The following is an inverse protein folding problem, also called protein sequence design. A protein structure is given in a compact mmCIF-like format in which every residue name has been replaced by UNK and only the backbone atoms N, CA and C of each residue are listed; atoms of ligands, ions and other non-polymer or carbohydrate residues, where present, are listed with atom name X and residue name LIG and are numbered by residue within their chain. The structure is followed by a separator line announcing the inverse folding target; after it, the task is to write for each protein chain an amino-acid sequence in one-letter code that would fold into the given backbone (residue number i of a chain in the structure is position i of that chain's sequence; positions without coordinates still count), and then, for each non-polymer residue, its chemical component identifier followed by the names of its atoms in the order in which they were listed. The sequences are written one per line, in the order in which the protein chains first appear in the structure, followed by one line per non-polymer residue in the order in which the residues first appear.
data_IF_810830762087
#
_entry.id   IF_810830762087
#
_cell.length_a   1.000
_cell.length_b   1.000
_cell.length_c   1.000
_cell.angle_alpha   90.00
_cell.angle_beta   90.00
_cell.angle_gamma   90.00
#
_symmetry.space_group_name_H-M   'P 1'
#
loop_
_entity.id
_entity.type
_entity.pdbx_description
1 polymer ?
#
# COMPACT_ATOMS: atom_id res chain seq x y z
N UNK A 1 5.45 -14.85 -13.99
CA UNK A 1 6.03 -14.14 -12.25
C UNK A 1 5.07 -12.65 -12.13
N UNK A 2 4.05 -12.83 -11.36
CA UNK A 2 3.30 -11.63 -10.70
C UNK A 2 3.53 -10.62 -9.91
N UNK A 3 3.40 -9.76 -10.23
CA UNK A 3 4.03 -8.73 -9.82
C UNK A 3 2.87 -7.68 -8.90
N UNK A 4 2.98 -7.07 -8.15
CA UNK A 4 1.99 -5.89 -7.24
C UNK A 4 2.57 -5.02 -6.79
N UNK A 5 2.35 -3.46 -7.58
CA UNK A 5 2.78 -2.79 -6.49
C UNK A 5 2.39 -2.14 -5.39
N UNK A 6 2.70 -1.52 -3.78
CA UNK A 6 1.69 -1.02 -3.51
C UNK A 6 2.68 0.21 -2.72
N UNK A 7 1.81 1.55 -3.05
CA UNK A 7 2.09 3.16 -2.69
C UNK A 7 1.11 3.03 -0.67
N UNK A 8 2.25 3.88 -0.29
CA UNK A 8 1.76 4.15 1.18
C UNK A 8 1.93 5.36 1.16
N UNK A 9 0.85 6.07 1.12
CA UNK A 9 1.12 7.86 1.72
C UNK A 9 1.27 8.38 2.84
N UNK A 10 2.53 7.99 4.05
CA UNK A 10 2.64 8.63 5.54
C UNK A 10 1.78 9.61 5.72
N UNK A 11 1.36 10.46 5.15
CA UNK A 11 1.21 11.76 5.27
C UNK A 11 -0.41 12.23 4.82
N UNK A 12 -1.31 10.74 4.47
CA UNK A 12 -2.70 10.50 4.84
C UNK A 12 -3.17 10.68 5.85
N UNK A 13 -4.26 11.37 6.49
CA UNK A 13 -4.85 11.20 8.03
C UNK A 13 -4.34 12.35 8.58
N UNK A 14 -3.50 13.32 7.87
CA UNK A 14 -2.76 14.63 8.28
C UNK A 14 -3.62 15.81 8.24
N UNK A 15 -4.39 15.78 7.81
CA UNK A 15 -5.50 16.58 7.06
C UNK A 15 -6.10 17.93 8.22
N UNK A 16 -5.55 19.21 8.40
CA UNK A 16 -6.39 20.13 9.51
C UNK A 16 -7.66 19.45 9.56
N UNK A 17 -8.57 18.98 8.65
CA UNK A 17 -10.19 19.05 8.90
C UNK A 17 -10.10 17.83 10.37
N UNK A 18 -9.56 16.95 10.72
CA UNK A 18 -9.51 16.68 11.44
C UNK A 18 -9.28 17.20 13.18
N UNK A 19 -9.48 18.69 13.17
CA UNK A 19 -9.02 19.48 14.17
C UNK A 19 -10.53 19.74 14.39
N UNK A 20 -11.67 19.62 13.61
CA UNK A 20 -13.20 20.17 13.49
C UNK A 20 -13.70 18.91 13.27
N UNK A 21 -13.42 17.34 12.97
CA UNK A 21 -15.05 16.35 13.24
C UNK A 21 -13.49 15.34 13.63
N UNK A 22 -14.26 14.84 14.99
CA UNK A 22 -14.04 13.65 15.74
C UNK A 22 -13.52 12.68 14.66
N UNK A 23 -12.93 12.74 13.30
CA UNK A 23 -12.53 11.66 12.38
C UNK A 23 -11.46 10.48 12.81
N UNK A 24 -11.68 9.15 12.18
CA UNK A 24 -10.94 7.98 12.43
C UNK A 24 -9.40 8.32 11.43
N UNK A 25 -8.65 8.34 12.30
CA UNK A 25 -6.64 8.56 11.60
C UNK A 25 -6.64 7.42 11.50
N UNK A 26 -5.89 6.72 10.74
CA UNK A 26 -5.49 5.80 10.28
C UNK A 26 -3.69 6.22 10.91
N UNK A 27 -3.19 5.89 11.57
CA UNK A 27 -1.48 6.11 11.47
C UNK A 27 -0.81 5.65 11.09
N UNK A 28 0.60 5.90 11.11
CA UNK A 28 1.47 5.04 10.09
C UNK A 28 2.00 3.60 10.55
N UNK A 29 1.71 3.55 12.21
CA UNK A 29 1.73 2.08 12.54
C UNK A 29 1.12 1.29 11.70
N UNK A 30 -0.51 1.88 11.89
CA UNK A 30 -1.86 0.67 11.83
C UNK A 30 -1.58 0.71 10.06
N UNK A 31 -0.97 1.71 8.93
CA UNK A 31 -0.58 1.31 7.71
C UNK A 31 -0.23 0.61 7.40
N UNK A 32 1.29 0.55 8.31
CA UNK A 32 2.38 -0.87 8.04
C UNK A 32 1.26 -2.06 8.25
N UNK A 33 0.14 -2.12 9.82
CA UNK A 33 0.03 -3.47 10.26
C UNK A 33 -0.92 -3.82 8.62
N UNK A 34 -1.92 -2.58 8.31
CA UNK A 34 -2.64 -3.07 6.95
C UNK A 34 -1.61 -3.93 5.78
N UNK A 35 -0.19 -3.07 5.54
CA UNK A 35 0.22 -3.46 4.74
C UNK A 35 0.78 -4.88 4.88
N UNK A 36 0.76 -5.45 5.94
CA UNK A 36 1.41 -6.73 5.91
C UNK A 36 -0.05 -7.81 6.03
N UNK A 37 -1.22 -7.45 6.36
CA UNK A 37 -2.23 -7.91 6.09
C UNK A 37 -2.49 -7.93 4.19
N UNK A 38 -2.40 -6.68 3.44
CA UNK A 38 -2.38 -6.66 2.39
C UNK A 38 -1.04 -7.80 1.66
N UNK A 39 0.11 -7.97 2.05
CA UNK A 39 0.74 -9.18 1.44
C UNK A 39 0.06 -10.06 2.00
N UNK A 40 -0.41 -10.56 2.95
CA UNK A 40 -0.63 -11.99 3.34
C UNK A 40 -2.10 -12.55 2.13
N UNK A 41 -2.46 -11.21 1.49
CA UNK A 41 -4.32 -11.85 0.99
C UNK A 41 -3.23 -11.79 -0.79
N UNK A 42 -2.49 -11.01 -0.80
CA UNK A 42 -1.46 -11.33 -2.17
C UNK A 42 -0.58 -12.62 -2.44
N UNK A 43 -0.04 -13.02 -1.20
CA UNK A 43 0.43 -14.18 -1.14
C UNK A 43 -0.29 -15.64 -1.28
N UNK A 44 -1.30 -15.22 -0.54
CA UNK A 44 -2.60 -16.58 -0.41
C UNK A 44 -3.22 -16.73 -1.96
N UNK A 45 -3.16 -15.96 -2.79
CA UNK A 45 -3.51 -15.44 -4.29
C UNK A 45 -2.27 -15.82 -5.03
N UNK A 46 -1.21 -16.16 -4.86
CA UNK A 46 -0.05 -16.74 -5.79
C UNK A 46 0.89 -15.60 -6.04
N UNK A 47 0.66 -14.19 -5.97
CA UNK A 47 1.24 -13.17 -6.13
C UNK A 47 3.25 -13.66 -5.78
N UNK A 48 3.77 -13.64 -6.71
CA UNK A 48 5.06 -13.65 -6.88
C UNK A 48 6.12 -12.90 -5.71
N UNK A 49 5.84 -11.76 -6.11
CA UNK A 49 6.79 -10.15 -5.62
C UNK A 49 5.74 -9.30 -5.52
N UNK A 50 5.90 -8.01 -4.47
CA UNK A 50 5.87 -6.89 -4.45
C UNK A 50 6.31 -5.81 -4.43
N UNK A 51 6.42 -4.57 -5.17
CA UNK A 51 7.52 -3.80 -5.36
C UNK A 51 6.79 -2.40 -4.48
N UNK A 52 7.62 -2.06 -3.00
CA UNK A 52 6.89 -1.41 -2.19
C UNK A 52 7.71 -0.29 -2.45
N UNK A 53 6.74 1.34 -2.20
CA UNK A 53 7.14 2.83 -2.30
C UNK A 53 7.90 2.72 -1.09
N UNK A 54 9.46 3.57 -1.24
CA UNK A 54 9.77 3.98 -0.10
C UNK A 54 9.20 4.60 1.23
N UNK A 55 8.73 3.94 2.44
CA UNK A 55 7.87 4.65 2.99
C UNK A 55 8.75 5.06 4.27
N UNK A 56 8.23 5.72 5.14
CA UNK A 56 8.96 6.17 6.79
C UNK A 56 8.85 4.88 7.27
N UNK A 57 10.12 5.40 8.29
CA UNK A 57 10.25 4.58 9.55
C UNK A 57 9.95 3.81 10.19
N UNK A 58 8.50 4.46 10.55
CA UNK A 58 7.17 3.83 11.48
C UNK A 58 6.82 3.09 10.41
N UNK A 59 6.08 2.96 9.13
CA UNK A 59 5.68 2.32 8.88
C UNK A 59 6.95 0.97 8.41
N UNK A 60 8.06 0.78 7.50
CA UNK A 60 9.08 -0.14 7.17
C UNK A 60 9.25 -0.54 8.79
N UNK A 61 9.55 -0.21 10.12
CA UNK A 61 9.35 -0.98 10.97
C UNK A 61 8.33 -1.87 11.33
N UNK A 62 7.46 -1.16 11.34
CA UNK A 62 6.08 -1.95 11.93
C UNK A 62 5.66 -3.21 10.90
N UNK A 63 6.14 -3.00 9.80
CA UNK A 63 6.20 -4.16 8.28
C UNK A 63 7.03 -5.53 9.08
N UNK A 64 8.28 -4.43 9.05
CA UNK A 64 9.45 -5.95 9.59
C UNK A 64 9.50 -6.59 10.64
N UNK A 65 8.77 -5.48 12.00
CA UNK A 65 8.54 -6.59 13.00
C UNK A 65 7.27 -7.32 12.93
N UNK A 66 6.02 -6.74 12.15
CA UNK A 66 5.23 -8.16 12.15
C UNK A 66 5.67 -9.47 11.15
N UNK A 67 6.16 -9.11 10.43
CA UNK A 67 6.59 -10.06 9.21
C UNK A 67 7.51 -11.20 10.13
N UNK A 68 8.40 -10.67 10.94
CA UNK A 68 9.44 -11.35 11.76
C UNK A 68 8.60 -12.62 12.58
N UNK A 69 7.68 -11.84 13.19
CA UNK A 69 7.24 -12.08 14.02
C UNK A 69 5.99 -13.36 13.44
N UNK A 70 5.29 -12.96 12.78
CA UNK A 70 4.82 -14.51 12.14
C UNK A 70 5.66 -15.66 11.78
N UNK A 71 6.88 -15.48 11.34
CA UNK A 71 7.80 -16.48 11.33
C UNK A 71 8.08 -17.39 12.18
N UNK A 72 8.62 -16.30 13.12
CA UNK A 72 8.47 -17.04 14.33
C UNK A 72 7.99 -18.04 14.98
N UNK A 73 6.52 -17.36 14.59
CA UNK A 73 5.24 -17.71 15.37
C UNK A 73 4.68 -19.35 14.77
N UNK A 74 5.60 -19.35 13.06
CA UNK A 74 5.43 -19.77 12.09
C UNK A 74 3.60 -20.11 11.64
N UNK A 75 3.36 -19.01 11.90
CA UNK A 75 1.71 -18.50 11.85
C UNK A 75 2.28 -17.99 9.90
N UNK A 76 2.96 -17.40 9.60
CA UNK A 76 3.05 -17.03 7.97
C UNK A 76 2.57 -17.93 6.96
N UNK A 77 1.58 -17.24 6.41
CA UNK A 77 1.15 -17.61 5.21
C UNK A 77 1.73 -17.49 4.45
N UNK A 78 2.55 -17.97 3.26
CA UNK A 78 3.50 -17.59 2.04
C UNK A 78 3.05 -16.08 1.73
N UNK A 79 3.81 -15.24 2.43
CA UNK A 79 4.24 -14.18 1.60
C UNK A 79 5.20 -13.54 0.09
N UNK A 80 4.34 -12.68 -0.66
CA UNK A 80 5.14 -12.72 -1.70
C UNK A 80 6.71 -11.95 -1.63
N UNK A 81 7.55 -12.02 -1.93
CA UNK A 81 9.07 -11.64 -2.31
C UNK A 81 8.43 -9.86 -2.09
N UNK A 82 9.29 -9.06 -1.12
CA UNK A 82 9.13 -7.42 -1.06
C UNK A 82 10.22 -7.10 -1.26
N UNK A 83 10.35 -5.96 -2.37
CA UNK A 83 11.42 -5.16 -3.23
C UNK A 83 10.82 -3.87 -2.28
N UNK A 84 12.28 -3.57 -1.79
CA UNK A 84 12.17 -1.78 -1.85
C UNK A 84 12.33 -1.02 -2.93
N UNK A 85 11.91 -0.21 -3.43
CA UNK A 85 12.14 0.92 -4.13
C UNK A 85 13.20 1.52 -3.80
N UNK A 86 14.59 1.89 -4.77
CA UNK A 86 15.73 2.56 -4.44
C UNK A 86 15.55 3.72 -4.67
N UNK A 87 14.56 4.59 -4.26
CA UNK A 87 13.87 6.21 -4.41
C UNK A 87 14.14 6.96 -3.32
N UNK A 88 14.62 8.34 -3.68
CA UNK A 88 14.83 9.15 -2.97
C UNK A 88 13.33 9.58 -2.13
N UNK A 89 13.07 9.66 -0.76
CA UNK A 89 12.27 10.18 0.12
C UNK A 89 12.00 11.96 0.23
N UNK A 90 11.34 12.68 -0.24
CA UNK A 90 11.23 13.87 -0.17
C UNK A 90 10.38 14.21 0.79
N UNK A 91 9.48 12.82 1.17
CA UNK A 91 7.75 13.38 1.43
C UNK A 91 6.69 14.59 1.05
N UNK A 92 7.15 14.53 -0.52
CA UNK A 92 6.09 15.46 -0.74
C UNK A 92 5.17 14.50 -2.49
N UNK A 93 4.38 14.91 -3.36
CA UNK A 93 3.56 14.00 -3.97
C UNK A 93 4.61 13.45 -5.20
N UNK A 94 5.61 14.05 -5.38
CA UNK A 94 6.49 13.60 -6.49
C UNK A 94 7.09 12.49 -6.19
N UNK A 95 6.99 11.58 -4.72
CA UNK A 95 7.46 10.45 -3.72
C UNK A 95 6.26 9.57 -4.74
N UNK A 96 5.56 9.46 -4.84
CA UNK A 96 4.25 8.83 -5.12
C UNK A 96 4.78 8.62 -6.80
N UNK A 97 4.48 9.85 -7.49
CA UNK A 97 4.70 9.54 -8.65
C UNK A 97 6.12 9.17 -9.33
N UNK A 98 6.90 9.07 -8.51
CA UNK A 98 8.57 8.29 -8.55
C UNK A 98 8.81 6.92 -8.57
N UNK A 99 7.45 6.38 -7.40
CA UNK A 99 6.98 5.30 -7.18
C UNK A 99 6.30 4.37 -8.30
N UNK A 100 5.17 4.84 -8.78
CA UNK A 100 4.34 4.51 -9.71
C UNK A 100 5.20 4.62 -10.80
N UNK A 101 5.69 5.25 -11.39
CA UNK A 101 6.47 5.62 -12.68
C UNK A 101 7.71 4.24 -12.60
N UNK A 102 8.20 4.09 -11.42
CA UNK A 102 9.13 2.67 -11.22
C UNK A 102 8.02 1.11 -11.61
N UNK A 103 7.40 1.60 -10.79
CA UNK A 103 6.42 0.20 -10.59
C UNK A 103 5.99 0.10 -12.27
N UNK A 104 5.54 0.67 -13.14
CA UNK A 104 4.80 0.58 -14.52
C UNK A 104 5.86 0.13 -15.25
N UNK A 105 7.42 0.62 -15.23
CA UNK A 105 8.51 0.22 -15.71
C UNK A 105 9.16 -0.89 -15.72
N UNK A 106 8.93 -1.43 -14.40
CA UNK A 106 8.89 -2.62 -13.63
C UNK A 106 7.85 -3.91 -14.20
N UNK A 107 6.22 -3.06 -15.10
CA UNK A 107 5.68 -4.17 -15.38
C UNK A 107 4.54 -4.39 -14.02
N UNK A 108 4.44 -3.99 -13.41
CA UNK A 108 3.14 -4.66 -12.61
C UNK A 108 2.20 -4.73 -12.69
N UNK A 109 1.69 -5.90 -12.54
CA UNK A 109 0.26 -6.25 -12.73
C UNK A 109 -1.11 -5.80 -12.50
N UNK A 110 -0.92 -5.03 -10.92
CA UNK A 110 -1.67 -4.51 -9.92
C UNK A 110 -0.80 -3.12 -9.20
N UNK A 111 -1.40 -2.56 -9.20
CA UNK A 111 -1.35 -1.56 -7.83
C UNK A 111 -2.49 -0.92 -6.53
N UNK A 112 -1.97 -1.45 -5.85
CA UNK A 112 -3.05 -1.34 -4.33
C UNK A 112 -2.53 0.35 -3.74
N UNK A 113 -3.30 0.89 -3.11
CA UNK A 113 -2.91 2.29 -2.91
C UNK A 113 -3.64 2.69 -1.95
N UNK A 114 -2.43 2.56 -0.84
CA UNK A 114 -3.24 3.20 0.43
C UNK A 114 -2.99 5.01 1.27
N UNK A 115 -4.16 5.02 0.71
CA UNK A 115 -3.82 6.88 0.74
C UNK A 115 -5.50 7.82 0.73
N UNK A 116 -5.33 8.76 0.89
CA UNK A 116 -6.48 9.55 0.45
C UNK A 116 -6.99 9.83 -1.09
N UNK A 117 -7.94 10.80 -1.14
CA UNK A 117 -8.66 11.06 -2.58
C UNK A 117 -7.39 11.83 -3.19
N UNK A 118 -6.26 13.03 -2.55
CA UNK A 118 -5.13 13.43 -3.21
C UNK A 118 -4.07 12.11 -3.31
N UNK A 119 -4.11 11.15 -3.46
CA UNK A 119 -3.08 10.09 -3.37
C UNK A 119 -3.80 9.33 -5.03
N UNK A 120 -4.89 9.44 -4.59
CA UNK A 120 -5.87 8.06 -5.58
C UNK A 120 -5.43 9.18 -6.93
N UNK A 121 -5.92 10.47 -6.71
CA UNK A 121 -5.69 11.33 -7.85
C UNK A 121 -4.71 11.42 -8.65
N UNK A 122 -3.68 11.72 -8.09
CA UNK A 122 -2.01 11.07 -8.56
C UNK A 122 -1.69 9.58 -9.08
N UNK A 123 -2.45 8.94 -8.95
CA UNK A 123 -2.26 7.44 -9.37
C UNK A 123 -3.11 7.25 -10.34
N UNK A 124 -4.15 7.58 -10.46
CA UNK A 124 -4.94 7.21 -11.81
C UNK A 124 -5.16 8.10 -12.55
N UNK A 125 -4.02 9.25 -12.76
CA UNK A 125 -4.15 10.27 -14.01
C UNK A 125 -2.77 9.89 -14.42
N UNK A 126 -2.13 8.30 -14.38
CA UNK A 126 -0.77 7.88 -14.74
C UNK A 126 -0.73 6.48 -15.23
N UNK A 127 -1.77 5.99 -14.52
CA UNK A 127 -1.90 4.48 -15.03
C UNK A 127 -3.08 4.34 -15.85
N UNK A 128 -3.06 4.14 -17.37
CA UNK A 128 -3.99 4.09 -18.38
C UNK A 128 -4.81 2.29 -18.30
N UNK A 129 -4.28 1.03 -18.00
CA UNK A 129 -4.39 -0.18 -18.08
C UNK A 129 -4.43 -0.75 -16.67
N UNK A 130 -3.36 -0.56 -15.64
CA UNK A 130 -3.26 -1.75 -14.76
C UNK A 130 -4.00 -1.36 -13.95
N UNK A 131 -5.03 -2.19 -13.03
CA UNK A 131 -5.68 -2.13 -12.31
C UNK A 131 -5.31 -1.52 -10.62
N UNK A 132 -6.33 -0.65 -10.25
CA UNK A 132 -5.71 0.36 -9.27
C UNK A 132 -6.76 -0.32 -8.00
N UNK A 133 -6.05 -0.71 -6.79
CA UNK A 133 -7.34 -0.79 -5.38
C UNK A 133 -6.90 0.27 -4.54
N UNK A 134 -7.83 1.09 -4.64
CA UNK A 134 -7.97 2.17 -3.69
C UNK A 134 -8.20 2.04 -2.29
N UNK A 135 -7.25 2.18 -0.90
CA UNK A 135 -7.26 1.51 0.30
C UNK A 135 -7.64 3.11 0.92
N UNK A 136 -8.36 3.35 1.81
CA UNK A 136 -8.69 4.43 2.21
C UNK A 136 -8.06 4.61 3.49
N UNK A 137 -7.15 5.60 3.50
CA UNK A 137 -6.08 5.83 5.48
C UNK A 137 -6.31 7.22 5.16
N UNK A 138 -7.20 8.40 4.68
CA UNK A 138 -7.16 9.52 5.05
C UNK A 138 -8.57 9.88 5.70
N UNK A 139 -8.84 10.94 6.16
CA UNK A 139 -9.98 11.69 6.75
C UNK A 139 -11.17 11.71 6.23
N UNK A 140 -11.19 11.85 5.30
CA UNK A 140 -12.78 12.28 4.45
C UNK A 140 -12.37 11.72 3.15
N UNK A 141 -12.74 10.62 2.62
CA UNK A 141 -12.55 10.17 1.55
C UNK A 141 -13.90 10.30 0.74
N UNK A 142 -13.88 10.34 -0.76
CA UNK A 142 -14.82 10.37 -1.38
C UNK A 142 -14.86 9.03 -2.02
N UNK A 143 -13.56 9.01 -3.06
CA UNK A 143 -13.55 7.86 -3.79
C UNK A 143 -12.70 6.61 -3.32
N UNK A 144 -11.42 6.22 -2.55
CA UNK A 144 -11.15 5.35 -1.71
C UNK A 144 -12.12 5.04 -0.42
N UNK A 145 -12.54 3.16 -0.74
CA UNK A 145 -13.24 2.79 0.45
C UNK A 145 -12.29 2.20 1.72
N UNK A 146 -12.67 2.15 2.82
CA UNK A 146 -12.50 1.76 4.17
C UNK A 146 -12.76 0.03 3.31
N UNK A 147 -11.50 -0.77 3.19
CA UNK A 147 -11.85 -2.27 3.18
C UNK A 147 -10.59 -2.81 4.12
N UNK A 148 -11.07 -4.00 4.94
CA UNK A 148 -9.80 -4.93 5.45
C UNK A 148 -9.16 -5.48 4.73
N UNK A 149 -7.64 -5.45 4.96
CA UNK A 149 -6.48 -5.51 3.73
C UNK A 149 -6.45 -6.33 3.42
N UNK A 150 -6.45 -7.56 4.48
CA UNK A 150 -6.20 -9.23 4.03
C UNK A 150 -7.56 -9.36 2.32
N UNK A 151 -8.11 -9.30 2.88
CA UNK A 151 -9.95 -9.08 1.95
C UNK A 151 -9.14 -8.38 0.35
N UNK A 152 -8.52 -7.13 0.91
CA UNK A 152 -8.20 -5.82 -0.44
C UNK A 152 -6.92 -6.96 -1.07
N UNK A 153 -6.32 -7.32 -0.25
CA UNK A 153 -4.96 -8.01 -1.08
C UNK A 153 -5.57 -9.81 -1.68
N UNK A 154 -6.57 -10.02 -1.32
CA UNK A 154 -6.85 -11.55 -2.16
C UNK A 154 -7.70 -10.99 -3.19
N UNK A 155 -8.45 -9.70 -3.49
CA UNK A 155 -9.06 -9.52 -5.05
C UNK A 155 -7.85 -8.82 -5.56
N UNK A 156 -7.02 -7.89 -5.21
CA UNK A 156 -5.65 -7.35 -5.98
C UNK A 156 -5.45 -8.68 -6.86
N UNK A 157 -4.45 -9.40 -5.57
CA UNK A 157 -4.27 -10.52 -5.67
C UNK A 157 -4.87 -11.48 -6.97
N UNK A 158 -5.97 -11.59 -7.54
CA UNK A 158 -7.10 -12.20 -8.22
C UNK A 158 -7.43 -11.94 -9.47
N UNK A 159 -7.16 -10.61 -9.37
CA UNK A 159 -6.64 -9.24 -10.55
C UNK A 159 -5.40 -9.18 -11.13
N UNK A 160 -4.44 -9.61 -10.65
CA UNK A 160 -3.36 -9.52 -11.27
C UNK A 160 -2.73 -11.15 -11.55
N UNK A 161 -2.96 -12.07 -11.08
CA UNK A 161 -2.83 -13.52 -11.41
C UNK A 161 -3.86 -13.72 -12.38
#
# INVERSE_FOLDING_TARGET
MTRVGIIVNPASGHDIRRLISAATVVDNSEKGAMTVRLLSGLGATGVDEVLMMPADLTVSRTIDRITRSLVVQGLSAPLPSLTWLDLPTTYHARDTIAALAAMVEAGVDAVCVLGGDGTQRLVHGRVAEIPVLPLSTGTNNIYPVWTEATVAGIAAGLVAT
#
